data_IF_979601102964
#
_entry.id   IF_979601102964
#
_cell.length_a   1.000
_cell.length_b   1.000
_cell.length_c   1.000
_cell.angle_alpha   90.00
_cell.angle_beta   90.00
_cell.angle_gamma   90.00
#
_symmetry.space_group_name_H-M   'P 1'
#
loop_
_entity.id
_entity.type
_entity.pdbx_description
1 polymer ?
#
# COMPACT_ATOMS: atom_id res chain seq x y z
N UNK A 1 -12.42 -2.86 7.42
CA UNK A 1 -11.43 -1.93 6.83
C UNK A 1 -9.98 -2.67 5.49
N UNK A 2 -10.12 -1.81 4.69
CA UNK A 2 -9.39 -2.43 3.36
C UNK A 2 -7.66 -1.71 3.60
N UNK A 3 -7.23 -2.72 3.92
CA UNK A 3 -5.09 -2.10 3.88
C UNK A 3 -4.81 -2.68 2.47
N UNK A 4 -4.19 -1.55 1.86
CA UNK A 4 -3.68 -1.04 0.68
C UNK A 4 -2.04 -1.36 1.22
N UNK A 5 -1.50 -1.94 -0.24
CA UNK A 5 0.24 -1.97 -0.32
C UNK A 5 0.99 -1.96 -1.25
N UNK A 6 1.94 -0.70 -1.41
CA UNK A 6 2.50 -0.39 -2.69
C UNK A 6 4.16 -1.54 -2.14
N UNK A 7 4.56 -2.60 -2.79
CA UNK A 7 5.50 -3.07 -2.58
C UNK A 7 7.15 -2.91 -3.03
N UNK A 8 7.81 -2.10 -2.70
CA UNK A 8 8.97 -2.09 -3.08
C UNK A 8 10.39 -2.22 -2.77
N UNK A 9 11.12 -2.02 -3.14
CA UNK A 9 12.37 -2.66 -2.52
C UNK A 9 13.19 -1.83 -2.10
N UNK A 10 12.86 -0.50 -2.20
CA UNK A 10 13.38 1.11 -2.21
C UNK A 10 12.73 1.53 -0.89
N UNK A 11 11.08 1.66 -1.13
CA UNK A 11 10.60 2.44 -0.12
C UNK A 11 8.90 1.85 -0.62
N UNK A 12 8.61 0.78 0.43
CA UNK A 12 7.12 0.55 0.73
C UNK A 12 5.99 1.42 1.49
N UNK A 13 4.91 1.50 0.54
CA UNK A 13 3.94 2.39 0.93
C UNK A 13 2.45 1.63 1.58
N UNK A 14 2.17 2.30 2.65
CA UNK A 14 1.27 1.32 3.34
C UNK A 14 -0.35 2.63 3.17
N UNK A 15 -1.36 2.11 3.29
CA UNK A 15 -2.52 3.09 3.33
C UNK A 15 -3.56 1.99 3.85
N UNK A 16 -4.79 2.38 4.60
CA UNK A 16 -6.14 2.01 5.11
C UNK A 16 -7.21 2.90 4.96
N UNK A 17 -7.81 2.14 4.31
CA UNK A 17 -9.37 3.17 3.96
C UNK A 17 -10.14 2.01 5.06
N UNK A 18 -11.09 3.11 5.64
CA UNK A 18 -12.39 2.79 6.49
C UNK A 18 -13.50 3.43 5.59
N UNK A 19 -14.18 2.69 5.53
CA UNK A 19 -15.91 3.28 5.69
C UNK A 19 -15.87 4.68 3.67
N UNK A 20 -14.77 4.52 3.33
CA UNK A 20 -14.69 5.35 1.89
C UNK A 20 -13.57 6.32 3.10
N UNK A 21 -12.72 6.49 3.81
CA UNK A 21 -11.99 7.42 4.39
C UNK A 21 -10.94 6.76 4.43
N UNK A 22 -9.85 7.55 4.35
CA UNK A 22 -8.20 7.31 4.60
C UNK A 22 -7.83 7.59 5.57
N UNK A 23 -7.80 6.59 6.53
CA UNK A 23 -7.35 6.51 8.17
C UNK A 23 -6.43 6.40 8.45
N UNK A 24 -5.45 5.97 7.66
CA UNK A 24 -3.78 6.01 7.66
C UNK A 24 -2.95 5.40 6.78
N UNK A 25 -1.82 6.35 6.82
CA UNK A 25 -1.23 6.14 5.57
C UNK A 25 0.63 6.01 6.13
N UNK A 26 1.51 4.80 5.53
CA UNK A 26 2.67 5.37 6.17
C UNK A 26 3.79 4.93 5.30
N UNK A 27 5.25 4.54 5.30
CA UNK A 27 5.75 4.46 4.13
C UNK A 27 6.65 3.30 5.34
N UNK A 28 7.89 2.68 4.42
CA UNK A 28 9.02 2.03 5.05
C UNK A 28 10.25 2.33 4.12
N UNK A 29 11.15 3.20 4.59
CA UNK A 29 12.01 3.64 4.07
C UNK A 29 13.36 2.68 3.84
N UNK A 30 13.55 1.39 2.86
CA UNK A 30 14.17 0.35 2.57
C UNK A 30 16.00 0.43 2.43
N UNK A 31 15.88 2.08 1.95
CA UNK A 31 17.24 2.21 1.43
C UNK A 31 18.41 2.11 2.24
N UNK A 32 18.60 2.09 3.26
CA UNK A 32 19.45 1.66 4.34
C UNK A 32 20.05 0.00 4.64
N UNK A 33 18.64 -0.55 4.35
CA UNK A 33 18.94 -1.89 4.59
C UNK A 33 19.18 -2.91 3.63
N UNK A 34 20.14 -4.07 4.07
CA UNK A 34 21.27 -4.51 3.38
C UNK A 34 20.19 -6.29 2.83
N UNK A 35 20.25 -6.41 1.68
CA UNK A 35 19.72 -7.55 1.28
C UNK A 35 18.06 -7.90 1.33
N UNK A 36 17.35 -9.05 1.37
CA UNK A 36 16.72 -9.23 0.88
C UNK A 36 15.69 -9.29 2.63
N UNK A 37 16.44 -9.98 3.30
CA UNK A 37 16.38 -10.46 5.11
C UNK A 37 16.05 -9.12 5.95
N UNK A 38 17.40 -8.10 5.71
CA UNK A 38 17.03 -7.05 6.70
C UNK A 38 15.86 -6.21 6.14
N UNK A 39 15.42 -6.01 5.03
CA UNK A 39 14.36 -5.19 4.26
C UNK A 39 13.26 -6.27 4.74
N UNK A 40 13.05 -7.51 4.89
CA UNK A 40 12.06 -8.33 5.45
C UNK A 40 11.74 -7.81 6.84
N UNK A 41 12.92 -7.98 7.67
CA UNK A 41 12.24 -7.35 8.77
C UNK A 41 11.72 -6.29 9.25
N UNK A 42 12.28 -5.11 8.47
CA UNK A 42 11.54 -4.19 8.94
C UNK A 42 10.30 -4.16 7.89
N UNK A 43 10.04 -4.51 7.22
CA UNK A 43 8.35 -4.57 6.85
C UNK A 43 8.22 -5.87 8.06
N UNK A 44 8.23 -7.17 8.46
CA UNK A 44 7.31 -7.11 9.16
C UNK A 44 6.97 -6.76 10.69
N UNK A 45 8.15 -5.69 10.87
CA UNK A 45 7.84 -4.67 12.37
C UNK A 45 6.76 -3.73 11.66
N UNK A 46 6.85 -3.34 10.37
CA UNK A 46 5.62 -2.12 10.63
C UNK A 46 4.13 -3.28 9.85
N UNK A 47 4.29 -4.33 9.36
CA UNK A 47 2.93 -5.18 9.23
C UNK A 47 2.50 -5.28 10.38
N UNK A 48 3.49 -5.91 11.60
CA UNK A 48 2.81 -6.07 12.80
C UNK A 48 2.90 -4.62 13.81
N UNK A 49 3.31 -3.82 13.41
CA UNK A 49 2.85 -2.44 14.03
C UNK A 49 1.27 -2.34 13.74
N UNK A 50 0.80 -2.23 12.08
CA UNK A 50 -0.57 -2.13 11.77
C UNK A 50 -1.56 -3.75 12.42
N UNK A 51 -1.00 -4.43 12.24
CA UNK A 51 -1.46 -5.87 13.30
C UNK A 51 -2.07 -5.21 14.04
N UNK A 52 -1.21 -4.94 15.40
CA UNK A 52 -1.82 -4.34 16.65
C UNK A 52 -2.49 -3.10 16.13
N UNK A 53 -2.57 -2.60 15.62
CA UNK A 53 -3.23 -1.24 15.39
C UNK A 53 -5.17 -1.24 15.17
N UNK A 54 -4.90 -2.86 14.47
CA UNK A 54 -6.30 -2.90 13.45
C UNK A 54 -7.07 -4.25 13.87
N UNK A 55 -6.09 -5.20 14.45
CA UNK A 55 -6.88 -6.56 14.80
C UNK A 55 -6.64 -6.47 16.24
N UNK A 56 -5.38 -6.39 16.30
CA UNK A 56 -5.56 -6.08 18.37
C UNK A 56 -7.11 -5.49 18.86
N UNK A 57 -7.21 -6.00 20.17
CA UNK A 57 -8.47 -5.00 20.93
C UNK A 57 -8.03 -3.27 21.06
N UNK A 58 -8.41 -2.92 20.56
CA UNK A 58 -8.65 -0.87 20.53
C UNK A 58 -9.53 -0.84 21.56
N UNK A 59 -10.83 -1.20 21.89
CA UNK A 59 -12.19 -0.94 22.61
C UNK A 59 -11.65 -0.37 24.20
N UNK A 60 -12.27 0.84 24.64
CA UNK A 60 -12.29 1.25 26.04
C UNK A 60 -12.85 0.42 27.06
N UNK A 61 -13.47 -0.53 26.91
CA UNK A 61 -14.04 -1.76 28.20
C UNK A 61 -13.54 -2.78 27.88
N UNK A 62 -13.21 -3.61 29.03
CA UNK A 62 -12.48 -4.63 28.95
C UNK A 62 -14.01 -5.73 29.14
N UNK A 63 -13.87 -6.47 27.86
CA UNK A 63 -15.15 -7.32 27.44
C UNK A 63 -14.12 -8.47 27.79
N UNK A 64 -14.33 -9.58 28.70
CA UNK A 64 -13.54 -10.45 29.04
C UNK A 64 -13.71 -11.73 28.01
N UNK A 65 -14.60 -11.47 27.29
CA UNK A 65 -15.17 -12.84 26.31
C UNK A 65 -15.46 -12.74 24.67
N UNK A 66 -14.80 -11.32 24.54
CA UNK A 66 -14.29 -11.32 23.14
C UNK A 66 -13.73 -10.57 22.46
N UNK A 67 -12.50 -10.70 22.42
CA UNK A 67 -11.10 -9.75 22.21
C UNK A 67 -11.06 -9.45 20.47
N UNK A 68 -12.42 -8.84 20.37
CA UNK A 68 -12.76 -8.85 18.46
C UNK A 68 -12.51 -7.20 17.85
N UNK A 69 -11.09 -7.09 17.82
CA UNK A 69 -11.60 -5.17 17.12
C UNK A 69 -12.30 -4.82 16.85
N UNK A 70 -12.51 -3.47 17.14
CA UNK A 70 -14.12 -3.11 17.05
C UNK A 70 -14.07 -2.61 15.18
N UNK A 71 -13.15 -2.36 14.53
CA UNK A 71 -13.15 -2.47 13.30
C UNK A 71 -11.40 -3.06 12.46
N UNK A 72 -11.90 -4.15 12.28
CA UNK A 72 -10.67 -5.03 11.56
C UNK A 72 -10.81 -4.75 10.30
N UNK A 73 -9.62 -4.93 10.01
CA UNK A 73 -9.00 -4.92 8.19
C UNK A 73 -9.80 -6.24 7.92
N UNK A 74 -10.36 -6.55 6.60
CA UNK A 74 -11.08 -7.56 6.23
C UNK A 74 -10.64 -7.81 4.91
N UNK A 75 -9.99 -6.92 4.01
CA UNK A 75 -9.03 -7.43 2.87
C UNK A 75 -8.22 -6.43 2.71
N UNK A 76 -7.38 -7.19 2.26
CA UNK A 76 -5.70 -6.53 1.80
C UNK A 76 -5.66 -6.48 0.49
N UNK A 77 -4.82 -5.41 -0.31
CA UNK A 77 -4.25 -5.21 -1.59
C UNK A 77 -3.39 -5.29 -1.91
N UNK A 78 -2.51 -5.57 -2.47
CA UNK A 78 -1.08 -5.05 -2.84
C UNK A 78 -0.94 -4.33 -4.38
N UNK A 79 -0.08 -3.65 -4.95
CA UNK A 79 0.08 -3.27 -6.05
C UNK A 79 0.42 -4.81 -6.66
N UNK A 80 0.10 -5.28 -7.67
CA UNK A 80 1.17 -6.11 -8.76
C UNK A 80 2.27 -6.20 -9.04
N UNK A 81 3.28 -6.56 -8.72
CA UNK A 81 5.00 -6.56 -9.23
C UNK A 81 4.82 -6.81 -10.70
N UNK A 82 5.98 -5.68 -11.46
CA UNK A 82 5.94 -5.74 -12.84
C UNK A 82 6.47 -6.90 -13.39
N UNK A 83 5.52 -7.65 -14.77
CA UNK A 83 5.54 -9.03 -15.36
C UNK A 83 6.02 -9.55 -16.19
N UNK A 84 6.52 -7.65 -17.36
CA UNK A 84 7.05 -7.42 -18.87
C UNK A 84 9.09 -7.97 -18.61
N UNK A 85 9.52 -8.35 -19.16
CA UNK A 85 10.42 -8.76 -20.07
C UNK A 85 10.91 -7.85 -20.86
N UNK A 86 10.64 -7.14 -21.55
CA UNK A 86 10.68 -5.90 -22.43
C UNK A 86 12.45 -5.52 -22.57
N UNK A 87 13.02 -5.68 -23.84
CA UNK A 87 14.55 -5.19 -24.31
C UNK A 87 14.51 -3.45 -24.01
N UNK A 88 14.69 -2.89 -22.66
CA UNK A 88 15.08 -1.56 -22.23
C UNK A 88 14.20 -1.41 -20.52
N UNK A 89 13.75 -2.25 -20.35
CA UNK A 89 13.16 -2.12 -18.95
C UNK A 89 14.47 -2.16 -17.44
N UNK A 90 13.61 -2.30 -16.74
CA UNK A 90 14.56 -3.06 -15.54
C UNK A 90 14.99 -4.12 -15.53
N UNK A 91 16.34 -4.33 -15.36
CA UNK A 91 17.37 -5.75 -15.67
C UNK A 91 16.44 -6.99 -14.97
N UNK A 92 16.34 -7.89 -15.64
CA UNK A 92 15.88 -9.68 -15.57
C UNK A 92 15.83 -9.77 -13.81
N UNK A 93 17.89 -9.10 -13.31
CA UNK A 93 17.91 -9.42 -12.15
C UNK A 93 17.07 -8.49 -11.25
N UNK A 94 16.58 -7.03 -10.88
CA UNK A 94 16.37 -6.52 -10.87
C UNK A 94 14.57 -6.64 -10.31
N UNK A 95 13.89 -7.23 -11.61
CA UNK A 95 12.11 -7.67 -11.78
C UNK A 95 12.43 -9.02 -10.63
N UNK A 96 13.82 -9.58 -10.93
CA UNK A 96 13.59 -11.41 -10.04
C UNK A 96 13.44 -10.87 -8.48
N UNK A 97 14.08 -10.12 -8.30
CA UNK A 97 14.63 -8.85 -6.67
C UNK A 97 12.71 -8.05 -6.62
N UNK A 98 12.65 -7.72 -7.28
CA UNK A 98 11.36 -7.32 -6.74
C UNK A 98 10.02 -7.93 -6.50
N UNK A 99 9.94 -9.26 -7.42
CA UNK A 99 8.79 -10.19 -7.38
C UNK A 99 9.29 -11.02 -6.47
N UNK A 100 10.15 -11.37 -6.19
CA UNK A 100 10.40 -12.31 -4.72
C UNK A 100 10.27 -11.07 -3.32
N UNK A 101 10.58 -9.86 -3.27
CA UNK A 101 10.13 -9.49 -2.30
C UNK A 101 9.07 -8.72 -1.95
N UNK A 102 8.19 -9.10 -3.31
CA UNK A 102 6.57 -8.62 -2.85
C UNK A 102 6.00 -10.04 -2.67
N UNK A 103 6.35 -11.26 -3.05
CA UNK A 103 6.05 -12.56 -2.74
C UNK A 103 6.15 -12.60 -0.83
N UNK A 104 6.98 -12.31 -0.85
CA UNK A 104 7.42 -12.35 0.55
C UNK A 104 6.92 -11.77 1.72
N UNK A 105 6.04 -10.30 0.91
CA UNK A 105 5.88 -9.13 2.09
C UNK A 105 4.65 -9.49 2.35
N UNK A 106 3.62 -10.19 0.77
CA UNK A 106 2.45 -11.02 0.32
C UNK A 106 2.29 -12.10 1.37
N UNK A 107 3.32 -12.87 1.80
CA UNK A 107 3.02 -14.12 2.81
C UNK A 107 3.15 -13.93 4.08
N UNK A 108 3.57 -12.67 4.13
CA UNK A 108 3.96 -11.82 5.46
C UNK A 108 2.82 -11.20 5.72
N UNK A 109 2.28 -10.66 5.14
CA UNK A 109 0.38 -10.31 5.32
C UNK A 109 -0.38 -11.50 5.30
N UNK A 110 -0.34 -12.46 4.74
CA UNK A 110 -1.75 -13.95 4.76
C UNK A 110 -0.73 -13.78 6.36
N UNK A 111 0.12 -14.67 6.76
CA UNK A 111 0.75 -15.48 7.91
C UNK A 111 0.28 -14.73 8.78
N UNK A 112 0.11 -12.82 9.30
CA UNK A 112 -0.07 -12.34 10.36
C UNK A 112 -1.62 -12.20 10.49
N UNK A 113 -2.09 -11.82 9.34
CA UNK A 113 -4.12 -11.20 9.50
C UNK A 113 -4.34 -12.74 9.14
N UNK A 114 -4.22 -14.22 8.34
CA UNK A 114 -5.00 -14.96 8.10
C UNK A 114 -6.36 -14.25 6.88
N UNK A 115 -5.77 -13.28 6.21
CA UNK A 115 -6.41 -13.03 5.15
C UNK A 115 -5.66 -13.23 3.74
N UNK A 116 -6.12 -13.65 2.76
CA UNK A 116 -5.43 -13.60 1.52
C UNK A 116 -5.12 -12.79 0.67
N UNK A 117 -4.13 -11.46 0.27
CA UNK A 117 -4.21 -10.70 -0.25
C UNK A 117 -4.38 -10.84 -1.63
N UNK A 118 -5.24 -9.96 -2.51
CA UNK A 118 -5.57 -9.95 -3.98
C UNK A 118 -4.25 -8.58 -4.13
N UNK A 119 -3.82 -9.16 -5.53
CA UNK A 119 -2.83 -8.20 -6.50
C UNK A 119 -4.30 -7.48 -7.56
N UNK A 120 -3.95 -6.02 -7.60
CA UNK A 120 -4.34 -5.30 -8.53
C UNK A 120 -3.23 -4.59 -9.35
N UNK A 121 -3.40 -4.92 -10.72
CA UNK A 121 -2.53 -3.74 -11.34
C UNK A 121 -2.17 -2.04 -10.80
N UNK A 122 -1.30 -1.77 -11.20
CA UNK A 122 -1.07 0.09 -11.58
C UNK A 122 -2.05 0.65 -12.04
N UNK A 123 -1.94 -0.10 -13.43
CA UNK A 123 -3.04 0.90 -14.45
C UNK A 123 -4.82 0.57 -13.66
N UNK A 124 -4.75 -0.88 -13.28
CA UNK A 124 -6.14 -0.81 -13.12
C UNK A 124 -6.62 -0.52 -11.48
N UNK A 125 -6.09 -0.18 -10.81
CA UNK A 125 -6.00 0.63 -9.73
C UNK A 125 -6.55 2.00 -9.42
N UNK A 126 -5.45 2.57 -10.68
CA UNK A 126 -5.61 3.94 -10.88
C UNK A 126 -7.25 4.38 -11.95
N UNK A 127 -7.63 3.22 -12.81
CA UNK A 127 -9.07 3.28 -13.00
C UNK A 127 -10.02 2.94 -12.86
N UNK A 128 -10.06 1.80 -11.55
CA UNK A 128 -10.62 2.15 -10.47
C UNK A 128 -10.89 3.31 -9.89
N UNK A 129 -10.36 3.76 -9.13
CA UNK A 129 -10.09 5.32 -8.50
C UNK A 129 -10.45 6.37 -9.45
N UNK A 130 -10.56 6.76 -10.58
CA UNK A 130 -10.89 7.44 -11.67
C UNK A 130 -9.50 8.55 -12.30
N UNK A 131 -8.70 8.18 -12.11
CA UNK A 131 -7.85 8.71 -11.92
C UNK A 131 -6.85 8.34 -13.59
N UNK A 132 -7.36 9.41 -14.74
CA UNK A 132 -6.83 9.44 -15.75
C UNK A 132 -5.15 9.95 -16.05
N UNK A 133 -4.61 9.12 -16.46
CA UNK A 133 -2.84 9.54 -16.87
C UNK A 133 -3.27 10.05 -18.72
N UNK A 134 -3.55 11.46 -18.68
CA UNK A 134 -2.78 11.75 -19.89
C UNK A 134 -1.36 11.23 -21.28
N UNK A 135 -1.57 10.90 -22.02
CA UNK A 135 -0.29 10.68 -22.68
C UNK A 135 0.48 11.51 -22.98
N UNK A 136 1.93 11.13 -22.65
CA UNK A 136 3.51 12.10 -22.10
C UNK A 136 3.39 12.45 -21.10
N UNK A 137 2.45 12.16 -20.15
CA UNK A 137 2.59 12.71 -18.64
C UNK A 137 3.55 11.99 -17.86
N UNK A 138 3.77 12.30 -16.96
CA UNK A 138 4.53 11.26 -15.90
C UNK A 138 3.10 10.69 -14.60
N UNK A 139 2.86 9.16 -14.36
CA UNK A 139 1.97 9.21 -13.53
C UNK A 139 1.76 9.58 -12.28
N UNK A 140 3.34 9.25 -11.70
CA UNK A 140 3.14 9.52 -10.46
C UNK A 140 3.06 11.21 -10.03
N UNK A 141 3.38 11.98 -11.33
CA UNK A 141 3.24 13.42 -10.81
C UNK A 141 1.64 13.44 -10.66
N UNK A 142 0.72 13.02 -11.40
CA UNK A 142 -0.73 12.75 -11.81
C UNK A 142 -1.71 12.76 -10.77
N UNK A 143 -0.99 11.22 -10.45
CA UNK A 143 -1.28 10.62 -8.86
C UNK A 143 -1.33 11.68 -7.68
N UNK A 144 -0.09 12.30 -7.37
CA UNK A 144 0.02 12.93 -5.98
C UNK A 144 -0.83 14.06 -6.89
N UNK A 145 -0.63 14.93 -7.45
CA UNK A 145 -2.10 16.10 -7.61
C UNK A 145 -3.05 15.86 -7.47
N UNK A 146 -3.51 14.73 -7.72
CA UNK A 146 -4.66 13.96 -7.65
C UNK A 146 -5.23 13.88 -6.28
N UNK A 147 -4.47 12.96 -5.60
CA UNK A 147 -4.62 13.25 -4.27
C UNK A 147 -4.38 14.32 -3.18
N UNK A 148 -3.97 15.09 -3.75
CA UNK A 148 -3.46 16.79 -3.25
C UNK A 148 -5.00 17.34 -3.31
N UNK A 149 -5.62 17.16 -4.09
CA UNK A 149 -6.76 17.49 -4.85
C UNK A 149 -8.01 16.92 -4.01
N UNK A 150 -7.89 15.64 -3.75
CA UNK A 150 -9.63 14.93 -3.14
C UNK A 150 -8.90 13.94 -2.33
N UNK A 151 -8.10 14.18 -1.75
CA UNK A 151 -7.74 13.19 -0.21
C UNK A 151 -7.13 14.35 1.10
N UNK A 152 -7.99 14.78 1.59
CA UNK A 152 -7.79 16.03 2.95
C UNK A 152 -6.98 15.60 3.66
N UNK A 153 -6.80 14.12 3.89
CA UNK A 153 -6.01 13.01 4.84
C UNK A 153 -4.84 13.05 4.76
N UNK A 154 -4.57 13.38 3.27
CA UNK A 154 -2.89 13.13 2.81
C UNK A 154 -2.69 14.74 2.92
N UNK A 155 -1.68 14.49 3.70
CA UNK A 155 -0.70 16.28 4.07
C UNK A 155 0.56 15.01 3.18
N UNK A 156 1.49 16.37 2.69
CA UNK A 156 2.72 16.06 2.21
C UNK A 156 3.83 16.96 2.67
N UNK A 157 4.64 16.37 2.85
CA UNK A 157 6.11 17.52 3.02
C UNK A 157 6.69 17.80 1.87
N UNK A 158 7.25 18.78 1.85
CA UNK A 158 8.01 19.37 0.46
C UNK A 158 9.50 19.99 0.94
N UNK A 159 10.33 19.31 -0.01
CA UNK A 159 11.61 19.38 -0.23
C UNK A 159 11.68 21.00 -0.22
N UNK A 160 13.17 21.38 -0.38
CA UNK A 160 13.34 23.20 -0.62
C UNK A 160 13.34 23.58 -1.62
N UNK A 161 12.98 22.41 -2.25
CA UNK A 161 13.20 22.89 -4.31
C UNK A 161 11.18 22.65 -4.66
N UNK A 162 10.36 22.86 -3.21
CA UNK A 162 8.88 22.63 -3.82
C UNK A 162 8.22 21.08 -3.96
N UNK A 163 9.34 20.36 -4.07
CA UNK A 163 8.68 18.93 -4.62
C UNK A 163 8.50 17.84 -3.78
N UNK A 164 7.02 17.24 -3.32
CA UNK A 164 6.92 16.81 -2.57
C UNK A 164 8.22 15.55 -2.33
N UNK A 165 8.13 15.25 -0.83
CA UNK A 165 9.27 14.82 -0.72
C UNK A 165 9.13 12.69 -1.36
N UNK A 166 10.13 12.00 -1.50
CA UNK A 166 10.14 10.78 -2.52
C UNK A 166 9.45 10.07 -2.06
N UNK A 167 9.25 9.72 -0.28
CA UNK A 167 8.23 8.94 -0.28
C UNK A 167 6.54 8.72 -0.07
N UNK A 168 5.90 10.21 -0.50
CA UNK A 168 5.07 10.20 -0.55
C UNK A 168 4.17 9.95 -1.66
N UNK A 169 5.35 9.67 -2.69
CA UNK A 169 4.72 8.86 -4.24
C UNK A 169 4.52 7.60 -3.96
N UNK A 170 5.07 7.03 -3.08
CA UNK A 170 5.21 5.35 -2.74
C UNK A 170 3.60 5.09 -1.41
N UNK A 171 3.79 6.64 -0.75
CA UNK A 171 2.06 6.19 -0.24
C UNK A 171 1.20 6.78 -1.34
N UNK A 172 1.20 7.07 -1.69
CA UNK A 172 0.19 7.74 -2.59
C UNK A 172 -0.50 6.57 -3.77
N UNK A 173 0.89 5.75 -4.21
CA UNK A 173 0.73 4.44 -4.64
C UNK A 173 -0.45 3.82 -4.16
N UNK A 174 0.25 3.11 -2.05
CA UNK A 174 -0.72 2.24 -1.90
C UNK A 174 -1.96 2.98 -1.54
N UNK A 175 -2.02 4.12 -1.30
CA UNK A 175 -3.23 5.24 -1.31
C UNK A 175 -4.46 4.72 -2.36
N UNK A 176 -3.95 4.51 -3.59
CA UNK A 176 -4.33 4.25 -5.00
C UNK A 176 -4.68 2.35 -4.94
N UNK A 177 -4.22 2.20 -4.49
CA UNK A 177 -4.56 0.52 -4.14
C UNK A 177 -5.42 0.26 -3.41
N UNK A 178 -5.66 0.99 -1.76
CA UNK A 178 -6.47 0.78 -0.60
C UNK A 178 -7.83 1.34 -1.34
N UNK A 179 -8.02 2.61 -2.29
CA UNK A 179 -9.27 3.03 -2.47
C UNK A 179 -9.39 1.94 -3.79
N UNK A 180 -8.70 1.53 -4.67
CA UNK A 180 -9.01 0.68 -5.60
C UNK A 180 -9.54 -0.71 -5.00
N UNK A 181 -9.03 -1.33 -3.75
CA UNK A 181 -9.84 -2.59 -3.60
C UNK A 181 -11.19 -1.85 -2.53
N UNK A 182 -10.93 -0.89 -1.99
CA UNK A 182 -12.55 -0.16 -1.57
C UNK A 182 -13.92 -0.16 -2.59
N UNK A 183 -13.68 0.01 -3.86
CA UNK A 183 -14.31 0.08 -4.88
C UNK A 183 -14.61 -1.33 -5.17
N UNK A 184 -13.79 -1.95 -5.18
CA UNK A 184 -13.64 -3.28 -5.52
C UNK A 184 -14.79 -4.48 -4.44
N UNK A 185 -14.56 -3.74 -3.24
CA UNK A 185 -15.11 -4.00 -2.24
C UNK A 185 -16.91 -4.13 -2.58
N UNK A 186 -17.04 -2.55 -2.58
CA UNK A 186 -18.26 -1.95 -3.19
C UNK A 186 -19.14 -2.49 -4.42
N UNK A 187 -18.35 -2.84 -5.34
CA UNK A 187 -19.17 -3.61 -6.55
C UNK A 187 -19.56 -5.24 -6.17
N UNK A 188 -18.53 -5.57 -5.30
CA UNK A 188 -18.77 -7.11 -4.98
C UNK A 188 -20.45 -7.49 -4.41
N UNK A 189 -20.78 -6.57 -3.21
CA UNK A 189 -21.48 -6.45 -2.94
C UNK A 189 -23.00 -6.00 -3.45
N UNK A 190 -23.04 -5.21 -4.27
CA UNK A 190 -24.18 -5.39 -5.28
C UNK A 190 -24.79 -6.36 -5.91
#
# INVERSE_FOLDING_TARGET
MILGVDVSTSITGFAVIAEGELVYYDYVDLRKQKGVFAKTLAIKEKIMDIFEMYQCYNGGQLRVLDPIAEYPIQHIYIEQPFTFFNSGGSSAKTMAVLQKFNGIVSWLLYELFEIEPEYVGATSARKEVGIKIPRGTKAKKVVMEYLLENESAFKVEYTRHGNPQAQYFDMADAIVVARAGYKIEEKSKK
#
